data_IF_995477015613
#
_entry.id   IF_995477015613
#
_cell.length_a   1.000
_cell.length_b   1.000
_cell.length_c   1.000
_cell.angle_alpha   90.00
_cell.angle_beta   90.00
_cell.angle_gamma   90.00
#
_symmetry.space_group_name_H-M   'P 1'
#
loop_
_entity.id
_entity.type
_entity.pdbx_description
1 polymer ?
#
# COMPACT_ATOMS: atom_id res chain seq x y z
N UNK A 1 1.17 10.03 -1.18
CA UNK A 1 1.08 11.23 -0.02
C UNK A 1 2.05 12.14 0.31
N UNK A 2 1.42 12.84 0.37
CA UNK A 2 2.47 14.12 0.37
C UNK A 2 1.99 15.65 1.50
N UNK A 3 2.50 16.12 1.88
CA UNK A 3 1.65 17.47 3.38
C UNK A 3 0.97 17.81 2.59
N UNK A 4 -0.11 17.94 4.07
CA UNK A 4 -1.36 19.07 3.75
C UNK A 4 -1.16 19.69 5.26
N UNK A 5 -2.17 20.64 5.31
CA UNK A 5 -2.94 20.68 5.03
C UNK A 5 -3.09 21.37 3.10
N UNK A 6 -4.08 21.23 2.09
CA UNK A 6 -4.87 22.53 1.38
C UNK A 6 -3.79 21.74 0.53
N UNK A 7 -3.31 22.83 -0.42
CA UNK A 7 -2.18 22.79 -1.57
C UNK A 7 -1.02 22.57 -0.94
N UNK A 8 -0.78 22.37 0.29
CA UNK A 8 0.85 21.79 0.80
C UNK A 8 1.89 21.83 -0.06
N UNK A 9 2.71 20.94 -0.19
CA UNK A 9 4.02 21.44 -1.02
C UNK A 9 4.22 20.32 -1.79
N UNK A 10 3.78 20.28 -3.15
CA UNK A 10 3.36 19.48 -4.24
C UNK A 10 4.71 18.55 -4.62
N UNK A 11 5.70 18.78 -3.93
CA UNK A 11 7.04 18.16 -4.39
C UNK A 11 7.82 17.35 -3.11
N UNK A 12 7.19 17.86 -2.06
CA UNK A 12 7.68 16.99 -1.19
C UNK A 12 7.27 15.84 -0.35
N UNK A 13 7.65 14.63 0.06
CA UNK A 13 6.59 13.76 0.89
C UNK A 13 6.71 13.92 2.32
N UNK A 14 5.32 13.14 2.53
CA UNK A 14 5.37 12.92 3.64
C UNK A 14 4.37 11.76 3.91
N UNK A 15 4.28 11.40 5.24
CA UNK A 15 3.64 10.31 5.87
C UNK A 15 2.10 10.26 6.81
N UNK A 16 1.92 11.85 6.59
CA UNK A 16 0.88 12.46 7.63
C UNK A 16 -0.36 12.03 7.85
N UNK A 17 -1.08 10.50 6.80
CA UNK A 17 -2.35 10.76 6.25
C UNK A 17 -2.70 9.51 6.85
N UNK A 18 -1.69 8.78 8.06
CA UNK A 18 -2.14 7.36 8.40
C UNK A 18 -3.02 7.47 9.22
N UNK A 19 -3.18 7.97 10.02
CA UNK A 19 -3.97 8.70 11.26
C UNK A 19 -5.57 8.67 10.70
N UNK A 20 -5.30 9.41 9.27
CA UNK A 20 -6.84 10.22 9.29
C UNK A 20 -7.19 8.90 7.95
N UNK A 21 -6.53 8.24 7.50
CA UNK A 21 -6.94 7.07 6.67
C UNK A 21 -7.71 5.86 7.50
N UNK A 22 -6.93 5.57 8.65
CA UNK A 22 -7.79 4.79 9.92
C UNK A 22 -9.09 5.42 10.60
N UNK A 23 -9.28 6.59 10.54
CA UNK A 23 -10.30 7.27 11.12
C UNK A 23 -11.51 7.85 10.62
N UNK A 24 -11.37 7.73 9.29
CA UNK A 24 -11.77 8.69 8.38
C UNK A 24 -13.44 8.09 8.29
N UNK A 25 -14.38 8.74 8.07
CA UNK A 25 -15.43 8.20 7.89
C UNK A 25 -16.55 8.06 8.89
N UNK A 26 -18.20 8.53 8.70
CA UNK A 26 -19.39 8.45 10.09
C UNK A 26 -19.24 6.75 10.36
N UNK A 27 -18.89 6.37 11.33
CA UNK A 27 -19.76 5.09 11.68
C UNK A 27 -18.54 4.58 11.79
N UNK A 28 -18.76 2.94 12.42
CA UNK A 28 -17.70 2.28 12.35
C UNK A 28 -18.05 0.96 11.24
N UNK A 29 -16.59 0.69 10.25
CA UNK A 29 -16.50 -0.04 9.40
C UNK A 29 -15.67 -0.82 8.74
N UNK A 30 -15.15 -1.94 8.59
CA UNK A 30 -13.81 -2.70 8.33
C UNK A 30 -13.09 -2.27 7.12
N UNK A 31 -12.14 -1.82 7.42
CA UNK A 31 -11.26 -1.25 6.12
C UNK A 31 -9.79 -1.78 6.32
N UNK A 32 -8.84 -2.31 5.32
CA UNK A 32 -7.52 -2.57 5.32
C UNK A 32 -6.92 -1.89 4.69
N UNK A 33 -5.73 -1.34 5.48
CA UNK A 33 -4.63 -0.22 5.28
C UNK A 33 -3.56 -0.82 4.55
N UNK A 34 -2.73 -0.37 3.67
CA UNK A 34 -1.46 -1.42 3.60
C UNK A 34 -0.37 -0.29 3.13
N UNK A 35 0.61 0.03 3.92
CA UNK A 35 1.55 1.05 3.78
C UNK A 35 2.94 0.52 3.07
N UNK A 36 3.35 0.54 1.93
CA UNK A 36 4.67 0.14 1.31
C UNK A 36 5.30 1.11 1.70
N UNK A 37 6.80 0.55 1.99
CA UNK A 37 8.42 1.33 1.81
C UNK A 37 9.19 1.31 0.98
N UNK A 38 8.50 -0.34 -0.21
CA UNK A 38 9.23 -0.12 -1.37
C UNK A 38 8.83 -0.52 -3.11
N UNK A 39 9.12 -0.43 -3.72
CA UNK A 39 8.45 -0.31 -5.23
C UNK A 39 8.40 -1.78 -5.41
N UNK A 40 8.65 -2.97 -4.92
CA UNK A 40 8.21 -4.39 -4.87
C UNK A 40 6.72 -4.39 -3.55
N UNK A 41 7.07 -3.60 -2.82
CA UNK A 41 5.95 -3.75 -1.58
C UNK A 41 4.64 -3.09 -2.14
N UNK A 42 5.34 -2.06 -2.98
CA UNK A 42 3.91 -1.64 -3.79
C UNK A 42 3.31 -2.21 -4.74
N UNK A 43 3.74 -3.48 -5.67
CA UNK A 43 3.53 -4.43 -6.34
C UNK A 43 2.31 -5.56 -5.47
N UNK A 44 3.29 -5.91 -4.54
CA UNK A 44 2.59 -6.77 -3.43
C UNK A 44 1.48 -6.57 -2.79
N UNK A 45 1.44 -5.17 -2.51
CA UNK A 45 0.45 -4.36 -1.84
C UNK A 45 -1.02 -4.29 -2.42
N UNK A 46 -0.54 -4.11 -3.85
CA UNK A 46 -2.01 -3.48 -4.71
C UNK A 46 -2.31 -5.22 -5.20
N UNK A 47 -1.61 -6.36 -5.19
CA UNK A 47 -2.41 -7.10 -5.17
C UNK A 47 -2.98 -8.17 -4.05
N UNK A 48 -2.43 -7.73 -2.84
CA UNK A 48 -3.23 -8.04 -1.34
C UNK A 48 -4.56 -7.21 -0.86
N UNK A 49 -4.10 -5.84 -1.30
CA UNK A 49 -5.21 -5.37 -1.44
C UNK A 49 -6.46 -5.71 -2.27
N UNK A 50 -6.35 -6.09 -3.70
CA UNK A 50 -7.20 -6.39 -4.35
C UNK A 50 -8.10 -7.33 -3.81
N UNK A 51 -7.58 -8.76 -3.29
CA UNK A 51 -7.33 -9.72 -2.44
C UNK A 51 -8.34 -9.39 -1.66
N UNK A 52 -8.07 -8.63 -0.24
CA UNK A 52 -8.84 -8.32 0.48
C UNK A 52 -9.81 -7.53 0.12
N UNK A 53 -10.03 -6.80 -0.68
CA UNK A 53 -11.70 -6.10 -0.96
C UNK A 53 -12.30 -7.76 -1.58
N UNK A 54 -11.67 -8.15 -2.22
CA UNK A 54 -13.09 -8.93 -2.90
C UNK A 54 -13.31 -10.10 -2.08
N UNK A 55 -12.19 -10.63 -0.93
CA UNK A 55 -12.43 -11.57 0.10
C UNK A 55 -13.60 -11.15 1.57
N UNK A 56 -13.50 -9.95 1.74
CA UNK A 56 -13.78 -9.52 2.80
C UNK A 56 -14.89 -7.88 2.54
N UNK A 57 -15.24 -7.93 0.89
CA UNK A 57 -16.17 -6.99 0.69
C UNK A 57 -16.45 -5.66 1.38
N UNK A 58 -14.58 -5.20 1.75
CA UNK A 58 -14.55 -4.19 2.80
C UNK A 58 -13.58 -2.87 1.83
N UNK A 59 -13.17 -2.12 2.05
CA UNK A 59 -12.33 -1.03 1.48
C UNK A 59 -10.98 -1.65 1.80
N UNK A 60 -10.36 -1.61 0.67
CA UNK A 60 -8.81 -1.66 0.57
C UNK A 60 -7.68 -0.45 0.36
N UNK A 61 -7.27 0.41 1.23
CA UNK A 61 -6.27 1.46 1.53
C UNK A 61 -4.85 1.11 0.97
N UNK A 62 -4.44 1.37 -0.24
CA UNK A 62 -2.93 1.60 -0.10
C UNK A 62 -2.22 3.28 -0.28
N UNK A 63 -1.73 3.62 1.17
CA UNK A 63 -1.21 4.65 1.52
C UNK A 63 0.24 4.21 1.03
N UNK A 64 0.87 4.85 -0.03
CA UNK A 64 2.03 5.50 -1.09
C UNK A 64 2.62 6.47 -0.25
N UNK A 65 3.82 7.29 -0.50
CA UNK A 65 4.62 8.59 -0.63
C UNK A 65 4.80 9.01 -1.67
N UNK A 66 5.02 10.39 -2.23
CA UNK A 66 4.94 10.70 -3.05
C UNK A 66 6.78 10.52 -3.70
N UNK A 67 7.69 10.47 -2.87
CA UNK A 67 9.07 10.06 -3.11
C UNK A 67 8.68 8.68 -3.68
N UNK A 68 8.29 7.28 -3.12
CA UNK A 68 7.69 6.39 -3.66
C UNK A 68 7.19 6.13 -5.23
N UNK A 69 6.25 7.42 -5.71
CA UNK A 69 5.26 7.85 -6.84
C UNK A 69 6.81 8.23 -7.79
N UNK A 70 7.40 8.69 -7.05
CA UNK A 70 8.99 9.66 -8.66
C UNK A 70 9.84 9.24 -8.83
N UNK A 71 10.31 8.09 -7.67
CA UNK A 71 11.22 6.94 -7.37
C UNK A 71 10.99 5.40 -8.95
N UNK A 72 12.26 6.36 -9.32
CA UNK A 72 12.25 5.06 -10.49
C UNK A 72 13.90 4.02 -10.49
N UNK A 73 13.30 2.78 -9.87
CA UNK A 73 14.29 1.90 -9.06
C UNK A 73 14.12 0.66 -10.25
N UNK A 74 15.76 -0.34 -10.53
CA UNK A 74 15.52 -1.30 -11.39
C UNK A 74 15.29 -2.41 -10.17
N UNK A 75 14.12 -3.44 -10.52
CA UNK A 75 13.88 -4.04 -9.73
C UNK A 75 14.15 -5.92 -10.29
N UNK A 76 14.76 -6.23 -9.56
CA UNK A 76 14.80 -8.00 -10.12
C UNK A 76 13.79 -8.31 -9.46
N UNK A 77 13.15 -9.08 -10.43
CA UNK A 77 11.51 -9.91 -9.86
C UNK A 77 12.19 -10.91 -9.21
N UNK A 78 12.82 -11.26 -8.10
CA UNK A 78 13.31 -12.42 -7.68
C UNK A 78 11.88 -13.23 -7.56
N UNK A 79 12.05 -14.17 -8.45
CA UNK A 79 11.12 -15.60 -8.38
C UNK A 79 11.29 -16.30 -7.10
N UNK A 80 11.69 -15.97 -5.96
CA UNK A 80 11.73 -16.44 -4.60
C UNK A 80 10.10 -16.59 -3.96
N UNK A 81 9.11 -15.74 -4.37
CA UNK A 81 8.06 -15.96 -4.08
C UNK A 81 6.93 -17.20 -4.91
N UNK A 82 7.93 -18.44 -6.00
CA UNK A 82 7.31 -19.04 -6.49
C UNK A 82 7.55 -20.03 -5.88
N UNK A 83 8.88 -20.16 -5.03
CA UNK A 83 9.28 -21.12 -3.98
C UNK A 83 9.00 -21.83 -2.97
N UNK A 84 8.34 -20.92 -2.54
CA UNK A 84 7.29 -20.65 -1.35
C UNK A 84 6.08 -21.19 -1.71
N UNK A 85 5.68 -21.00 -2.58
CA UNK A 85 4.30 -21.54 -3.26
C UNK A 85 4.49 -23.19 -3.96
N UNK A 86 5.57 -23.97 -4.02
CA UNK A 86 6.11 -25.52 -4.33
C UNK A 86 6.56 -25.72 -3.27
N UNK A 87 6.85 -25.40 -1.89
CA UNK A 87 7.32 -25.98 -1.04
C UNK A 87 6.46 -26.54 0.39
N UNK A 88 5.09 -27.11 -0.63
CA UNK A 88 3.89 -27.99 0.90
C UNK A 88 4.02 -29.49 -0.05
N UNK A 89 5.30 -29.91 -0.37
CA UNK A 89 4.66 -31.23 -0.53
C UNK A 89 6.14 -32.38 -0.03
N UNK A 90 5.59 -32.57 1.53
CA UNK A 90 6.73 -33.71 1.71
C UNK A 90 5.32 -34.07 3.57
#
# INVERSE_FOLDING_TARGET
MRPGPATGFPTRTAQEDLEFALHTGHGEFARAVYTPGSPEECFLAAKRAFNTADRFQAPALILSDQYLGESFTNIEFQTQLASSLTGAAS
#
